data_IF_572231422463
#
_entry.id   IF_572231422463
#
_cell.length_a   1.000
_cell.length_b   1.000
_cell.length_c   1.000
_cell.angle_alpha   90.00
_cell.angle_beta   90.00
_cell.angle_gamma   90.00
#
_symmetry.space_group_name_H-M   'P 1'
#
loop_
_entity.id
_entity.type
_entity.pdbx_description
1 polymer ?
#
# COMPACT_ATOMS: atom_id res chain seq x y z
N UNK A 1 -26.42 1.52 -78.43
CA UNK A 1 -26.69 0.71 -78.41
C UNK A 1 -27.21 -0.25 -77.28
N UNK A 2 -27.97 -0.41 -77.54
CA UNK A 2 -28.73 -1.16 -76.00
C UNK A 2 -28.21 -2.65 -75.14
N UNK A 3 -27.95 -3.33 -74.42
CA UNK A 3 -28.30 -4.21 -73.76
C UNK A 3 -27.67 -4.28 -72.42
N UNK A 4 -28.81 -4.66 -71.17
CA UNK A 4 -28.72 -4.86 -70.04
C UNK A 4 -29.00 -6.55 -69.75
N UNK A 5 -28.88 -7.48 -68.18
CA UNK A 5 -28.61 -8.40 -67.54
C UNK A 5 -28.82 -9.43 -67.91
N UNK A 6 -28.03 -10.65 -67.10
CA UNK A 6 -28.51 -11.82 -66.33
C UNK A 6 -28.09 -11.91 -65.26
N UNK A 7 -29.19 -12.39 -64.70
CA UNK A 7 -29.24 -12.83 -62.80
C UNK A 7 -29.50 -14.59 -62.80
N UNK A 8 -28.60 -15.38 -61.73
CA UNK A 8 -29.41 -16.46 -61.44
C UNK A 8 -28.68 -16.80 -60.18
N UNK A 9 -29.15 -16.34 -58.57
CA UNK A 9 -29.90 -17.71 -57.94
C UNK A 9 -28.99 -18.85 -56.98
N UNK A 10 -29.13 -17.98 -55.80
CA UNK A 10 -29.33 -19.23 -54.87
C UNK A 10 -29.80 -20.54 -54.65
N UNK A 11 -29.69 -21.82 -54.19
CA UNK A 11 -30.62 -22.49 -53.39
C UNK A 11 -30.49 -22.60 -52.19
N UNK A 12 -31.42 -22.95 -51.44
CA UNK A 12 -31.92 -22.90 -50.21
C UNK A 12 -31.39 -23.98 -49.70
N UNK A 13 -31.83 -24.16 -48.14
CA UNK A 13 -32.07 -24.86 -46.87
C UNK A 13 -32.30 -25.91 -46.70
N UNK A 14 -31.52 -26.91 -46.10
CA UNK A 14 -32.32 -28.37 -45.74
C UNK A 14 -31.56 -28.78 -44.05
N UNK A 15 -32.71 -28.44 -43.30
CA UNK A 15 -32.96 -28.72 -41.82
C UNK A 15 -31.84 -30.04 -41.58
N UNK A 16 -30.85 -30.35 -40.52
CA UNK A 16 -31.28 -31.42 -39.57
C UNK A 16 -30.83 -30.86 -38.06
N UNK A 17 -31.94 -31.61 -37.19
CA UNK A 17 -31.56 -31.44 -35.47
C UNK A 17 -30.45 -31.91 -35.32
N UNK A 18 -30.32 -31.52 -33.65
CA UNK A 18 -29.21 -31.84 -32.69
C UNK A 18 -29.02 -33.01 -32.18
N UNK A 19 -28.54 -34.29 -31.73
CA UNK A 19 -29.35 -35.14 -31.03
C UNK A 19 -29.11 -34.45 -29.23
N UNK A 20 -29.92 -34.71 -28.56
CA UNK A 20 -30.23 -34.97 -27.32
C UNK A 20 -29.78 -35.96 -26.55
N UNK A 21 -29.17 -35.50 -25.40
CA UNK A 21 -28.41 -36.72 -24.66
C UNK A 21 -29.33 -37.81 -24.07
N UNK A 22 -28.68 -39.21 -24.05
CA UNK A 22 -29.77 -40.41 -23.26
C UNK A 22 -28.89 -40.77 -22.09
N UNK A 23 -29.25 -40.31 -21.08
CA UNK A 23 -28.77 -40.96 -19.89
C UNK A 23 -29.51 -42.47 -19.86
N UNK A 24 -28.08 -43.43 -19.54
CA UNK A 24 -28.37 -44.55 -18.37
C UNK A 24 -27.58 -45.69 -18.33
N UNK A 25 -26.83 -45.87 -17.08
CA UNK A 25 -25.99 -46.64 -16.30
C UNK A 25 -25.24 -47.67 -16.68
N UNK A 26 -24.38 -48.38 -15.41
CA UNK A 26 -23.31 -49.20 -15.16
C UNK A 26 -22.28 -48.87 -15.03
N UNK A 27 -21.68 -48.62 -13.71
CA UNK A 27 -20.11 -49.16 -13.06
C UNK A 27 -19.59 -50.31 -12.94
N UNK A 28 -18.43 -51.16 -12.84
CA UNK A 28 -17.36 -50.42 -13.36
C UNK A 28 -16.29 -51.56 -13.72
N UNK A 29 -14.95 -51.27 -13.93
CA UNK A 29 -14.07 -51.86 -12.83
C UNK A 29 -13.19 -51.13 -12.69
N UNK A 30 -12.34 -51.17 -11.19
CA UNK A 30 -11.19 -51.00 -10.67
C UNK A 30 -10.10 -51.38 -11.51
N UNK A 31 -9.14 -50.53 -11.83
CA UNK A 31 -7.51 -50.42 -11.90
C UNK A 31 -6.62 -49.44 -10.98
N UNK A 32 -6.34 -50.11 -10.31
CA UNK A 32 -5.12 -49.31 -8.70
C UNK A 32 -4.23 -48.98 -10.11
N UNK A 33 -3.52 -47.83 -9.77
CA UNK A 33 -2.44 -47.38 -10.62
C UNK A 33 -1.93 -46.79 -9.21
N UNK A 34 -1.02 -47.09 -8.62
CA UNK A 34 0.23 -46.68 -7.27
C UNK A 34 0.91 -45.23 -7.75
N UNK A 35 1.18 -43.86 -6.70
CA UNK A 35 2.02 -42.93 -7.52
C UNK A 35 3.49 -43.55 -7.29
N UNK A 36 4.64 -43.53 -7.77
CA UNK A 36 5.70 -42.60 -7.12
C UNK A 36 6.49 -42.05 -8.54
N UNK A 37 6.67 -40.28 -8.60
CA UNK A 37 7.25 -39.78 -8.68
C UNK A 37 7.65 -38.75 -8.06
N UNK A 38 8.50 -38.35 -7.25
CA UNK A 38 9.42 -37.69 -6.04
C UNK A 38 9.33 -36.47 -6.01
N UNK A 39 9.10 -35.57 -5.70
CA UNK A 39 9.07 -34.51 -6.25
C UNK A 39 9.95 -33.42 -5.06
N UNK A 40 10.47 -32.94 -5.11
CA UNK A 40 12.40 -32.24 -4.53
C UNK A 40 12.00 -31.08 -3.26
N UNK A 41 11.37 -30.50 -2.59
CA UNK A 41 11.18 -29.17 -1.59
C UNK A 41 12.69 -29.41 -0.67
N UNK A 42 13.33 -28.05 -0.45
CA UNK A 42 13.78 -27.53 -0.07
C UNK A 42 13.21 -26.45 0.92
N UNK A 43 13.63 -26.60 2.34
CA UNK A 43 13.37 -25.48 3.37
C UNK A 43 11.80 -25.61 4.15
N UNK A 44 11.48 -26.42 4.98
CA UNK A 44 10.63 -26.25 5.78
C UNK A 44 10.75 -25.23 6.99
N UNK A 45 9.98 -24.99 7.65
CA UNK A 45 9.76 -23.99 9.00
C UNK A 45 8.37 -24.28 9.49
N UNK A 46 7.74 -25.02 10.08
CA UNK A 46 6.75 -25.77 10.80
C UNK A 46 6.08 -24.51 12.16
N UNK A 47 5.24 -24.02 11.80
CA UNK A 47 4.47 -23.07 12.69
C UNK A 47 3.46 -23.60 13.37
N UNK A 48 3.54 -24.22 14.80
CA UNK A 48 2.27 -24.67 15.23
C UNK A 48 2.06 -23.77 16.66
N UNK A 49 0.66 -23.62 16.00
CA UNK A 49 -0.20 -22.57 16.98
C UNK A 49 -0.36 -23.22 18.47
N UNK A 50 -0.33 -22.98 19.66
CA UNK A 50 -0.89 -23.49 20.47
C UNK A 50 -1.65 -21.96 21.12
N UNK A 51 -2.65 -22.30 21.24
CA UNK A 51 -3.73 -21.61 21.62
C UNK A 51 -3.77 -21.76 23.48
N UNK A 52 -3.49 -20.70 24.02
CA UNK A 52 -4.00 -20.45 25.61
C UNK A 52 -4.63 -19.34 25.56
N UNK A 53 -6.22 -19.61 25.99
CA UNK A 53 -7.12 -18.47 26.17
C UNK A 53 -7.10 -17.68 27.19
N UNK A 54 -6.50 -16.75 27.95
CA UNK A 54 -6.44 -16.26 29.13
C UNK A 54 -7.61 -14.87 28.88
N UNK A 55 -8.39 -14.83 29.06
CA UNK A 55 -9.85 -13.72 29.56
C UNK A 55 -9.29 -13.07 30.81
N UNK A 56 -9.20 -11.68 30.37
CA UNK A 56 -9.27 -10.57 31.41
C UNK A 56 -10.00 -9.61 30.84
N UNK A 57 -10.84 -8.58 31.90
CA UNK A 57 -11.93 -7.76 31.56
C UNK A 57 -11.33 -6.90 32.07
N UNK A 58 -10.99 -5.41 30.85
CA UNK A 58 -10.98 -3.99 30.94
C UNK A 58 -12.07 -3.38 31.05
N UNK A 59 -12.59 -2.85 32.24
CA UNK A 59 -13.98 -1.62 32.36
C UNK A 59 -13.04 -0.28 32.04
N UNK A 60 -13.67 0.22 31.26
CA UNK A 60 -13.31 1.74 30.86
C UNK A 60 -14.22 2.60 31.92
N UNK A 61 -14.01 3.95 32.67
CA UNK A 61 -14.33 4.63 33.60
C UNK A 61 -13.68 5.90 32.44
N UNK A 62 -14.75 6.99 32.14
CA UNK A 62 -14.23 8.42 31.45
C UNK A 62 -13.88 9.02 32.84
N UNK A 63 -12.51 9.91 33.52
CA UNK A 63 -12.97 11.13 33.30
C UNK A 63 -11.16 11.68 33.43
N UNK A 64 -11.54 13.19 32.57
CA UNK A 64 -10.44 13.68 33.71
C UNK A 64 -10.31 15.35 31.71
N UNK A 65 -11.16 15.80 31.59
CA UNK A 65 -11.14 17.07 31.36
C UNK A 65 -10.21 17.93 32.06
N UNK A 66 -8.96 18.31 31.33
CA UNK A 66 -8.36 19.47 32.06
C UNK A 66 -8.15 20.66 31.02
N UNK A 67 -8.52 21.84 30.93
CA UNK A 67 -8.43 22.93 30.39
C UNK A 67 -7.61 23.59 31.57
N UNK A 68 -6.78 24.45 30.70
CA UNK A 68 -5.95 25.09 31.19
C UNK A 68 -5.95 26.33 30.83
N UNK A 69 -6.61 27.66 31.95
CA UNK A 69 -6.25 28.99 31.88
C UNK A 69 -6.23 29.85 33.20
N UNK A 70 -5.31 30.24 33.36
CA UNK A 70 -5.17 31.69 33.63
C UNK A 70 -3.97 32.33 35.03
N UNK A 71 -3.26 32.56 34.56
CA UNK A 71 -2.02 33.54 34.97
C UNK A 71 -2.40 34.73 36.06
N UNK A 72 -2.42 34.90 37.67
CA UNK A 72 -2.00 35.52 38.66
C UNK A 72 -1.48 35.39 39.92
N UNK A 73 -1.04 36.93 40.05
CA UNK A 73 0.14 36.90 40.73
C UNK A 73 0.09 36.69 42.76
N UNK A 74 1.06 36.87 43.27
CA UNK A 74 1.96 37.16 44.21
C UNK A 74 1.09 37.10 45.60
N UNK A 75 1.43 36.25 46.85
CA UNK A 75 2.13 36.87 47.63
C UNK A 75 2.95 35.79 48.81
N UNK A 76 4.23 36.02 49.22
CA UNK A 76 5.16 35.74 50.64
C UNK A 76 4.05 35.89 51.56
N UNK A 77 4.79 34.64 52.60
CA UNK A 77 5.06 34.65 54.02
C UNK A 77 6.00 33.69 54.33
N UNK A 78 7.14 34.03 54.84
CA UNK A 78 7.59 33.55 56.20
C UNK A 78 8.45 31.97 56.11
N UNK A 79 9.60 31.40 56.27
CA UNK A 79 10.52 31.41 57.43
C UNK A 79 9.83 30.06 58.51
N UNK A 80 10.78 29.27 58.97
CA UNK A 80 12.03 28.63 58.99
C UNK A 80 12.44 26.72 59.22
N UNK A 81 13.20 25.95 59.82
CA UNK A 81 14.12 25.96 58.64
C UNK A 81 14.25 24.73 59.25
N UNK A 82 15.34 24.25 58.46
CA UNK A 82 16.63 22.71 58.50
C UNK A 82 16.85 22.86 59.75
N UNK A 83 17.22 21.33 60.61
CA UNK A 83 18.93 21.04 60.70
C UNK A 83 19.76 20.16 60.32
N UNK A 84 20.57 20.49 60.15
CA UNK A 84 21.77 19.59 59.08
C UNK A 84 22.40 18.59 59.34
N UNK A 85 23.45 18.24 58.96
CA UNK A 85 24.74 17.58 59.25
C UNK A 85 24.64 16.02 59.39
N UNK A 86 25.12 14.98 58.39
CA UNK A 86 25.58 13.17 58.55
C UNK A 86 25.87 12.86 57.46
N UNK A 87 27.41 13.36 57.10
CA UNK A 87 28.04 12.26 55.96
C UNK A 87 27.94 11.22 56.52
N UNK A 88 27.62 9.76 55.47
CA UNK A 88 28.61 8.69 55.31
C UNK A 88 28.23 7.68 54.02
N UNK A 89 29.21 7.77 53.28
CA UNK A 89 29.18 6.70 52.47
C UNK A 89 30.82 5.74 52.50
N UNK A 90 30.86 4.75 51.94
CA UNK A 90 29.92 3.75 51.14
C UNK A 90 29.61 2.23 51.89
N UNK A 91 28.40 1.72 51.78
CA UNK A 91 28.38 0.19 52.06
C UNK A 91 28.03 -0.38 50.39
N UNK A 92 29.27 -1.20 49.99
CA UNK A 92 29.35 -1.94 48.92
C UNK A 92 28.40 -3.00 49.09
N UNK A 93 27.37 -3.05 48.62
CA UNK A 93 26.34 -4.01 48.56
C UNK A 93 26.27 -4.80 47.23
N UNK A 94 27.48 -6.00 46.75
CA UNK A 94 27.06 -6.59 45.57
C UNK A 94 25.46 -7.25 45.14
N UNK A 95 24.78 -6.33 44.97
CA UNK A 95 23.61 -6.83 44.15
C UNK A 95 23.89 -6.65 42.44
N UNK A 96 23.29 -7.84 41.84
CA UNK A 96 23.30 -8.20 40.55
C UNK A 96 22.96 -6.92 39.89
N UNK A 97 24.29 -6.46 38.61
CA UNK A 97 23.88 -5.73 37.79
C UNK A 97 22.73 -5.40 37.32
N UNK A 98 22.15 -3.83 37.69
CA UNK A 98 20.79 -3.37 37.10
C UNK A 98 21.75 -3.35 35.32
N UNK A 99 21.12 -3.96 34.08
CA UNK A 99 21.24 -3.81 33.21
C UNK A 99 21.26 -2.13 33.12
N UNK A 100 22.09 -1.51 32.94
CA UNK A 100 21.96 -0.20 32.01
C UNK A 100 21.48 -0.60 30.47
N UNK A 101 20.17 -0.38 30.56
CA UNK A 101 19.65 -0.29 29.01
C UNK A 101 20.66 0.25 28.30
N UNK A 102 21.58 -0.31 27.49
CA UNK A 102 22.37 0.41 26.46
C UNK A 102 21.75 1.37 25.44
N UNK A 103 22.27 2.20 24.87
CA UNK A 103 21.46 2.83 23.72
C UNK A 103 20.82 1.95 22.62
N UNK A 104 20.40 1.39 22.47
CA UNK A 104 19.38 0.38 21.34
C UNK A 104 20.17 0.13 20.77
N UNK A 105 20.91 -1.31 20.69
CA UNK A 105 21.64 -0.96 19.09
C UNK A 105 21.19 -0.64 17.86
N UNK A 106 21.80 0.05 17.22
CA UNK A 106 21.58 0.18 15.84
C UNK A 106 20.72 -0.58 14.98
N UNK A 107 21.34 -1.58 14.57
CA UNK A 107 20.21 -3.06 14.08
C UNK A 107 19.47 -3.39 14.94
N UNK A 108 19.15 -3.39 16.31
CA UNK A 108 17.93 -3.99 16.87
C UNK A 108 17.04 -3.05 16.36
N UNK A 109 17.09 -1.46 16.45
CA UNK A 109 16.02 -0.35 16.49
C UNK A 109 15.61 -0.59 15.19
N UNK A 110 16.67 -0.53 13.98
CA UNK A 110 16.21 -1.33 12.67
C UNK A 110 14.75 -2.22 12.38
N UNK A 111 15.06 -3.52 13.40
CA UNK A 111 14.47 -4.74 13.16
C UNK A 111 12.70 -4.12 13.58
N UNK A 112 13.45 -3.69 14.75
CA UNK A 112 12.15 -3.13 15.69
C UNK A 112 10.91 -2.28 14.55
N UNK A 113 11.72 -1.32 13.76
CA UNK A 113 11.34 -0.57 12.93
C UNK A 113 10.43 -1.38 11.34
N UNK A 114 11.66 -2.28 10.99
CA UNK A 114 10.94 -3.32 9.96
C UNK A 114 9.38 -4.41 10.31
N UNK A 115 9.83 -4.63 11.67
CA UNK A 115 8.70 -5.55 12.09
C UNK A 115 7.39 -4.57 11.97
N UNK A 116 7.22 -3.39 13.33
CA UNK A 116 6.19 -2.22 13.29
C UNK A 116 5.58 -1.88 12.05
N UNK A 117 6.71 -1.69 10.76
CA UNK A 117 6.16 -0.94 9.99
C UNK A 117 5.71 -1.92 8.83
N UNK A 118 6.21 -3.05 8.78
CA UNK A 118 5.21 -4.13 8.29
C UNK A 118 3.92 -4.55 8.56
N UNK A 119 3.97 -4.58 9.77
CA UNK A 119 2.42 -4.96 10.40
C UNK A 119 1.43 -4.09 10.23
N UNK A 120 2.02 -2.66 10.37
CA UNK A 120 1.42 -1.16 9.92
C UNK A 120 0.54 -1.64 8.49
N UNK A 121 1.81 -2.02 7.32
CA UNK A 121 1.70 -2.21 5.93
C UNK A 121 0.47 -3.02 5.96
N UNK A 122 0.61 -4.39 5.86
CA UNK A 122 -0.44 -5.22 6.31
C UNK A 122 -1.68 -5.24 6.79
N UNK A 123 -2.01 -4.39 7.79
CA UNK A 123 -3.28 -4.58 8.30
C UNK A 123 -3.88 -3.33 7.79
N UNK A 124 -3.44 -2.34 6.94
CA UNK A 124 -3.85 -1.53 5.94
C UNK A 124 -3.45 -1.52 4.63
N UNK A 125 -3.68 -3.12 3.90
CA UNK A 125 -3.89 -3.33 2.69
C UNK A 125 -5.39 -3.42 2.48
N UNK A 126 -6.02 -3.25 1.36
CA UNK A 126 -7.31 -3.44 1.32
C UNK A 126 -7.91 -4.75 0.98
N UNK A 127 -6.52 -5.64 0.58
CA UNK A 127 -6.90 -6.74 0.16
C UNK A 127 -5.80 -7.50 0.84
N UNK A 128 -6.39 -8.66 1.25
CA UNK A 128 -5.35 -9.76 1.90
C UNK A 128 -4.31 -10.48 0.66
N UNK A 129 -3.17 -11.07 0.94
CA UNK A 129 -2.38 -11.95 0.19
C UNK A 129 -2.72 -12.73 -0.42
N UNK A 130 -3.64 -13.35 0.27
CA UNK A 130 -4.30 -14.60 -0.51
C UNK A 130 -5.50 -14.56 -1.39
N UNK A 131 -6.33 -13.32 -1.18
CA UNK A 131 -7.25 -12.72 -2.33
C UNK A 131 -6.50 -12.29 -3.75
N UNK A 132 -5.71 -11.66 -3.02
CA UNK A 132 -4.87 -11.29 -4.54
C UNK A 132 -4.52 -12.48 -5.33
N UNK A 133 -3.73 -13.24 -4.59
CA UNK A 133 -3.33 -14.55 -5.72
C UNK A 133 -4.52 -15.53 -6.07
N UNK A 134 -5.29 -15.51 -5.04
CA UNK A 134 -7.16 -16.16 -5.72
C UNK A 134 -7.30 -15.61 -6.87
N UNK A 135 -7.61 -14.72 -7.20
CA UNK A 135 -7.61 -14.00 -7.98
C UNK A 135 -6.84 -13.58 -9.52
N UNK A 136 -5.84 -13.25 -8.89
CA UNK A 136 -4.09 -13.48 -10.18
C UNK A 136 -4.43 -15.19 -10.85
N UNK A 137 -4.80 -15.97 -9.60
CA UNK A 137 -4.76 -17.47 -10.37
C UNK A 137 -5.92 -18.20 -10.54
N UNK A 138 -6.80 -17.55 -10.46
CA UNK A 138 -8.41 -17.90 -11.27
C UNK A 138 -8.73 -17.28 -12.62
N UNK A 139 -8.30 -16.02 -12.35
CA UNK A 139 -9.11 -15.39 -13.25
C UNK A 139 -7.96 -15.03 -14.40
N UNK A 140 -8.52 -14.72 -15.60
CA UNK A 140 -7.49 -14.68 -16.64
C UNK A 140 -8.56 -13.06 -16.82
N UNK A 141 -7.94 -12.46 -17.76
CA UNK A 141 -8.36 -10.96 -18.80
C UNK A 141 -9.22 -11.02 -19.23
N UNK A 142 -10.65 -10.95 -18.75
CA UNK A 142 -12.09 -11.38 -19.16
C UNK A 142 -12.26 -10.39 -20.05
N UNK A 143 -12.39 -10.60 -21.51
CA UNK A 143 -13.13 -9.58 -22.59
C UNK A 143 -13.99 -8.66 -22.01
N UNK A 144 -15.19 -9.23 -21.12
CA UNK A 144 -16.38 -8.75 -21.27
C UNK A 144 -15.88 -7.48 -20.44
N UNK A 145 -15.64 -8.20 -18.93
CA UNK A 145 -14.87 -6.87 -17.82
C UNK A 145 -14.23 -5.43 -18.44
N UNK A 146 -13.25 -6.25 -19.41
CA UNK A 146 -12.40 -5.08 -20.04
C UNK A 146 -13.04 -4.21 -21.14
N UNK A 147 -13.98 -4.92 -21.81
CA UNK A 147 -14.52 -4.14 -22.56
C UNK A 147 -16.03 -3.00 -21.74
N UNK A 148 -16.10 -3.70 -20.79
CA UNK A 148 -17.09 -3.00 -20.00
C UNK A 148 -16.65 -1.45 -19.70
N UNK A 149 -15.05 -1.61 -18.77
CA UNK A 149 -14.76 -0.55 -18.24
C UNK A 149 -14.46 0.33 -19.68
N UNK A 150 -13.60 -0.10 -20.75
CA UNK A 150 -13.17 0.33 -21.90
C UNK A 150 -14.44 0.99 -22.41
N UNK A 151 -16.38 1.12 -22.26
CA UNK A 151 -16.91 1.50 -23.22
C UNK A 151 -17.81 2.39 -21.75
N UNK A 152 -17.22 2.53 -20.68
CA UNK A 152 -18.04 3.66 -19.45
C UNK A 152 -18.12 5.05 -20.19
N UNK A 153 -18.67 5.73 -19.63
CA UNK A 153 -17.93 6.80 -19.97
C UNK A 153 -17.19 7.63 -19.10
N UNK A 154 -16.94 8.71 -19.66
CA UNK A 154 -15.55 9.79 -19.13
C UNK A 154 -15.81 9.76 -17.71
N UNK A 155 -16.68 10.82 -17.50
CA UNK A 155 -17.28 10.71 -15.89
C UNK A 155 -17.51 9.30 -15.41
N UNK A 156 -17.92 8.76 -15.66
CA UNK A 156 -18.34 7.10 -14.58
C UNK A 156 -16.71 6.59 -14.31
N UNK A 157 -16.11 6.48 -15.81
CA UNK A 157 -14.68 6.10 -15.00
C UNK A 157 -13.83 6.57 -14.38
N UNK A 158 -13.93 8.13 -14.38
CA UNK A 158 -13.39 8.84 -13.44
C UNK A 158 -13.50 8.88 -12.34
N UNK A 159 -14.95 8.39 -11.83
CA UNK A 159 -15.24 8.86 -10.51
C UNK A 159 -15.07 7.47 -10.01
N UNK A 160 -15.27 6.24 -10.59
CA UNK A 160 -14.95 4.95 -10.12
C UNK A 160 -13.51 4.75 -9.54
N UNK A 161 -12.49 5.28 -10.55
CA UNK A 161 -11.26 5.36 -9.95
C UNK A 161 -10.75 6.58 -8.65
N UNK A 162 -11.63 7.63 -9.11
CA UNK A 162 -11.66 8.10 -7.58
C UNK A 162 -12.04 7.74 -6.19
N UNK A 163 -13.29 6.93 -5.93
CA UNK A 163 -13.89 6.14 -5.27
C UNK A 163 -12.88 5.25 -4.54
N UNK A 164 -12.02 4.62 -5.60
CA UNK A 164 -11.30 3.05 -5.32
C UNK A 164 -9.83 3.99 -4.91
N UNK A 165 -9.37 5.14 -5.34
CA UNK A 165 -8.32 5.84 -4.61
C UNK A 165 -8.70 6.66 -3.58
N UNK A 166 -9.90 7.02 -3.33
CA UNK A 166 -9.95 7.62 -1.81
C UNK A 166 -10.08 6.34 -1.10
N UNK A 167 -10.75 4.89 -1.32
CA UNK A 167 -10.65 3.93 -0.44
C UNK A 167 -9.09 3.47 0.02
N UNK A 168 -8.63 3.71 -0.87
CA UNK A 168 -6.62 3.46 -1.04
C UNK A 168 -6.01 4.57 0.36
N UNK A 169 -6.54 5.49 0.04
CA UNK A 169 -6.02 6.99 0.83
C UNK A 169 -6.44 6.56 2.38
N UNK A 170 -7.26 6.43 2.50
CA UNK A 170 -8.22 6.34 3.78
C UNK A 170 -7.31 5.28 4.51
N UNK A 171 -6.97 3.73 3.87
CA UNK A 171 -5.94 3.01 4.43
C UNK A 171 -4.08 3.75 4.23
N UNK A 172 -4.14 4.60 3.62
CA UNK A 172 -2.67 5.29 3.78
C UNK A 172 -2.43 6.14 4.83
N UNK A 173 -4.00 6.70 5.38
CA UNK A 173 -4.00 7.42 6.22
C UNK A 173 -3.58 6.82 7.65
N UNK A 174 -4.46 5.72 7.87
CA UNK A 174 -3.98 5.04 8.68
C UNK A 174 -2.57 3.92 8.96
N UNK A 175 -1.97 3.70 8.25
CA UNK A 175 -0.76 3.36 7.93
C UNK A 175 0.18 3.89 8.13
N UNK A 176 0.07 5.88 7.85
CA UNK A 176 1.11 6.74 8.31
C UNK A 176 0.75 7.01 10.19
N UNK A 177 -0.61 6.56 10.09
CA UNK A 177 -1.01 6.46 12.41
C UNK A 177 -0.18 5.16 12.26
N UNK A 178 0.39 4.36 11.96
CA UNK A 178 0.94 2.94 12.54
C UNK A 178 2.33 3.38 12.41
N UNK A 179 3.04 3.95 11.06
CA UNK A 179 4.35 4.52 11.38
C UNK A 179 4.93 4.72 12.62
N UNK A 180 6.19 4.26 12.95
CA UNK A 180 6.50 4.44 14.62
C UNK A 180 7.24 6.14 14.36
N UNK A 181 6.47 6.96 15.21
CA UNK A 181 6.71 8.09 15.94
C UNK A 181 6.14 9.07 14.37
N UNK A 182 5.27 8.96 13.61
CA UNK A 182 5.07 9.74 12.73
C UNK A 182 3.91 9.97 13.67
N UNK A 183 3.08 9.91 14.38
CA UNK A 183 2.01 10.72 15.27
C UNK A 183 2.78 12.06 16.08
N UNK A 184 4.14 12.25 16.46
CA UNK A 184 4.81 12.45 16.85
C UNK A 184 5.39 14.03 16.51
N UNK A 185 4.94 13.99 15.13
CA UNK A 185 5.30 15.48 14.18
C UNK A 185 3.84 15.95 14.35
N UNK A 186 3.96 17.41 14.59
CA UNK A 186 3.15 18.20 13.91
C UNK A 186 1.85 17.78 13.70
N UNK A 187 0.41 18.34 14.41
CA UNK A 187 -0.56 18.07 13.18
C UNK A 187 -0.45 18.58 11.36
N UNK A 188 0.05 19.82 11.58
CA UNK A 188 0.40 20.44 10.27
C UNK A 188 0.99 20.09 9.52
N UNK A 189 2.51 19.09 9.95
CA UNK A 189 3.54 18.07 9.44
C UNK A 189 2.86 17.05 8.89
N UNK A 190 1.99 16.54 9.77
CA UNK A 190 1.61 15.10 9.58
C UNK A 190 0.40 15.29 8.01
N UNK A 191 -0.29 16.62 7.88
CA UNK A 191 -1.36 16.95 6.88
C UNK A 191 -0.33 17.03 5.55
N UNK A 192 0.54 17.81 5.68
CA UNK A 192 1.62 18.25 4.42
C UNK A 192 2.33 16.92 4.29
N UNK A 193 2.45 16.09 4.61
CA UNK A 193 3.06 14.76 4.57
C UNK A 193 2.21 13.96 3.82
N UNK A 194 0.63 13.89 4.44
CA UNK A 194 -0.20 12.55 3.74
C UNK A 194 -0.51 13.45 2.49
N UNK A 195 -0.82 14.39 1.95
CA UNK A 195 -1.27 15.46 0.97
C UNK A 195 0.06 15.32 -0.12
N UNK A 196 1.03 15.70 0.13
CA UNK A 196 2.00 15.34 -0.63
C UNK A 196 2.11 13.77 -1.23
N UNK A 197 2.38 12.90 -0.19
CA UNK A 197 2.59 11.47 -0.76
C UNK A 197 1.28 10.58 -0.58
N UNK A 198 0.02 10.96 -0.40
CA UNK A 198 -0.83 10.14 -0.41
C UNK A 198 -1.06 9.76 -2.31
N UNK A 199 -0.68 9.93 -3.12
CA UNK A 199 -0.75 9.30 -4.67
C UNK A 199 0.00 8.21 -4.74
N UNK A 200 1.61 8.99 -4.14
CA UNK A 200 2.59 8.46 -4.47
C UNK A 200 2.98 7.20 -3.63
N UNK A 201 1.60 6.79 -2.89
CA UNK A 201 1.81 5.77 -1.97
C UNK A 201 0.85 5.05 -2.08
N UNK A 202 -0.26 5.46 -3.19
CA UNK A 202 -1.35 4.77 -3.65
C UNK A 202 -1.17 3.82 -4.68
N UNK A 203 0.02 4.64 -5.54
CA UNK A 203 0.78 3.97 -6.96
C UNK A 203 1.90 2.72 -6.13
N UNK A 204 2.10 2.81 -4.99
CA UNK A 204 3.20 1.65 -4.50
C UNK A 204 2.19 0.52 -3.85
N UNK A 205 0.98 1.01 -3.41
CA UNK A 205 0.35 0.23 -3.52
C UNK A 205 -0.34 -0.93 -4.29
N UNK A 206 -0.47 -0.15 -5.73
CA UNK A 206 -1.01 -1.06 -6.90
C UNK A 206 0.40 -1.91 -6.99
N UNK A 207 1.50 -1.48 -6.93
CA UNK A 207 2.26 -2.49 -7.17
C UNK A 207 2.01 -4.14 -6.55
N UNK A 208 1.78 -4.57 -5.37
CA UNK A 208 1.19 -5.57 -4.86
C UNK A 208 0.15 -6.34 -5.32
N UNK A 209 -0.63 -5.35 -6.17
CA UNK A 209 -2.06 -5.68 -6.82
C UNK A 209 -1.98 -5.78 -8.35
N UNK A 210 -0.40 -5.87 -8.52
CA UNK A 210 -0.04 -5.77 -10.14
C UNK A 210 0.29 -7.17 -10.73
N UNK A 211 0.06 -8.00 -11.46
CA UNK A 211 0.29 -9.52 -12.35
C UNK A 211 1.50 -9.21 -13.00
N UNK A 212 2.32 -9.29 -13.23
CA UNK A 212 3.73 -8.89 -14.02
C UNK A 212 3.73 -10.03 -15.21
N UNK A 213 3.00 -10.98 -15.20
CA UNK A 213 2.76 -12.54 -16.16
C UNK A 213 2.42 -11.85 -17.02
N UNK A 214 0.57 -11.66 -16.46
CA UNK A 214 -0.59 -11.44 -17.27
C UNK A 214 -0.68 -9.50 -17.74
N UNK A 215 0.17 -8.83 -17.46
CA UNK A 215 0.63 -7.83 -17.36
C UNK A 215 -1.11 -6.73 -16.77
N UNK A 216 -1.48 -6.52 -15.48
CA UNK A 216 -3.04 -7.03 -14.97
C UNK A 216 -2.99 -6.10 -13.61
N UNK A 217 -3.85 -5.48 -13.71
CA UNK A 217 -4.11 -4.91 -11.98
C UNK A 217 -4.55 -5.72 -11.93
N UNK A 218 -5.26 -6.01 -10.28
CA UNK A 218 -6.28 -6.52 -9.78
C UNK A 218 -6.88 -5.66 -9.44
N UNK A 219 -8.21 -5.39 -9.80
CA UNK A 219 -9.12 -4.11 -9.29
C UNK A 219 -10.62 -5.02 -9.24
N UNK A 220 -10.84 -4.71 -7.61
CA UNK A 220 -12.06 -5.49 -7.14
C UNK A 220 -12.11 -6.91 -6.95
N UNK A 221 -12.99 -7.64 -7.75
CA UNK A 221 -12.58 -9.04 -7.98
C UNK A 221 -12.27 -9.68 -9.27
N UNK A 222 -11.37 -8.26 -10.14
CA UNK A 222 -11.26 -8.43 -11.71
C UNK A 222 -10.02 -8.33 -11.98
N UNK A 223 -9.05 -8.46 -13.05
CA UNK A 223 -8.17 -8.46 -13.54
C UNK A 223 -8.38 -7.72 -14.93
N UNK A 224 -7.64 -6.38 -14.75
CA UNK A 224 -7.80 -5.57 -15.93
C UNK A 224 -6.15 -4.89 -16.63
N UNK A 225 -5.95 -4.81 -17.65
CA UNK A 225 -4.89 -4.46 -18.13
C UNK A 225 -5.10 -3.34 -18.14
N UNK A 226 -3.72 -2.33 -18.62
CA UNK A 226 -3.79 -0.97 -18.55
C UNK A 226 -4.92 -0.29 -19.38
N UNK A 227 -5.46 -1.00 -20.71
CA UNK A 227 -6.24 -0.64 -21.86
C UNK A 227 -7.94 -0.42 -21.28
N UNK A 228 -7.82 -0.86 -20.14
CA UNK A 228 -9.37 -0.65 -19.37
C UNK A 228 -9.81 0.60 -18.63
N UNK A 229 -8.53 1.13 -18.70
CA UNK A 229 -8.64 3.00 -18.20
C UNK A 229 -7.89 3.59 -19.11
N UNK A 230 -7.31 3.60 -20.22
CA UNK A 230 -7.09 4.38 -21.18
C UNK A 230 -8.28 5.52 -21.92
N UNK A 231 -8.12 6.80 -21.57
CA UNK A 231 -9.41 7.68 -22.05
C UNK A 231 -8.99 8.59 -23.45
N UNK A 232 -9.59 9.42 -23.88
CA UNK A 232 -9.27 10.30 -24.84
C UNK A 232 -8.52 11.38 -24.41
N UNK A 233 -7.81 11.68 -23.10
CA UNK A 233 -7.72 12.90 -22.86
C UNK A 233 -5.97 12.52 -22.33
N UNK A 234 -5.22 13.32 -23.23
CA UNK A 234 -4.15 13.18 -23.56
C UNK A 234 -3.61 12.73 -22.01
N UNK A 235 -3.30 13.91 -21.43
CA UNK A 235 -2.73 13.69 -19.94
C UNK A 235 -3.40 12.89 -18.94
N UNK A 236 -4.30 12.38 -19.15
CA UNK A 236 -4.77 10.89 -18.37
C UNK A 236 -4.12 9.89 -18.94
N UNK A 237 -4.17 9.78 -20.41
CA UNK A 237 -3.61 8.33 -20.96
C UNK A 237 -2.35 8.45 -20.57
N UNK A 238 -1.38 9.92 -20.18
CA UNK A 238 0.26 9.63 -19.93
C UNK A 238 -0.29 9.41 -18.86
N UNK A 239 -0.62 9.75 -18.08
CA UNK A 239 -1.01 9.22 -16.53
C UNK A 239 -1.23 7.39 -16.38
N UNK A 240 -2.15 7.61 -16.81
CA UNK A 240 -2.16 6.07 -16.72
C UNK A 240 -0.92 5.07 -17.12
N UNK A 241 -0.80 5.42 -18.28
CA UNK A 241 0.59 4.31 -18.89
C UNK A 241 1.80 4.56 -17.82
N UNK A 242 2.06 5.76 -17.50
CA UNK A 242 3.33 5.96 -16.66
C UNK A 242 2.91 5.15 -15.35
N UNK A 243 1.88 5.29 -14.80
CA UNK A 243 1.63 4.56 -13.32
C UNK A 243 1.35 3.07 -13.50
N UNK A 244 1.26 2.40 -14.39
CA UNK A 244 1.36 1.11 -15.14
C UNK A 244 2.82 0.58 -15.24
N UNK A 245 3.45 1.27 -16.08
CA UNK A 245 4.79 1.24 -15.94
C UNK A 245 5.87 1.14 -14.97
N UNK A 246 5.30 2.43 -13.99
CA UNK A 246 5.76 2.19 -12.48
C UNK A 246 5.50 0.74 -11.66
N UNK A 247 4.20 0.86 -11.47
CA UNK A 247 3.90 -0.25 -11.15
C UNK A 247 4.57 -1.56 -11.64
N UNK A 248 4.56 -1.78 -12.75
CA UNK A 248 5.12 -3.19 -13.33
C UNK A 248 6.74 -3.18 -13.20
N UNK A 249 7.91 -1.66 -12.88
CA UNK A 249 8.98 -2.22 -12.64
C UNK A 249 8.89 -2.38 -11.29
N UNK A 250 8.37 -1.47 -10.29
CA UNK A 250 8.82 -1.96 -8.95
C UNK A 250 8.08 -3.39 -8.62
N UNK A 251 6.87 -4.23 -8.81
CA UNK A 251 6.42 -5.36 -9.06
C UNK A 251 7.74 -6.24 -9.68
N UNK A 252 8.04 -6.34 -10.59
CA UNK A 252 9.37 -7.22 -11.22
C UNK A 252 10.57 -7.14 -10.01
N UNK A 253 10.57 -6.45 -9.13
CA UNK A 253 11.59 -6.00 -7.65
C UNK A 253 11.41 -7.69 -6.79
N UNK A 254 9.76 -7.97 -6.99
CA UNK A 254 9.43 -9.07 -6.11
C UNK A 254 9.55 -8.61 -4.56
N UNK A 255 9.14 -7.38 -4.49
CA UNK A 255 9.51 -6.95 -2.90
C UNK A 255 8.73 -7.65 -1.83
N UNK A 256 9.19 -8.12 -0.50
CA UNK A 256 8.16 -8.92 0.49
C UNK A 256 7.40 -7.29 0.55
N UNK A 257 6.34 -7.88 1.49
CA UNK A 257 5.11 -7.04 2.16
C UNK A 257 6.36 -5.89 3.02
N UNK A 258 7.06 -6.48 4.10
CA UNK A 258 8.05 -5.61 4.64
C UNK A 258 9.26 -4.33 4.08
N UNK A 259 9.43 -4.69 3.03
CA UNK A 259 10.15 -3.83 1.92
C UNK A 259 9.28 -3.06 1.51
N UNK A 260 8.25 -3.36 0.66
CA UNK A 260 7.44 -2.43 0.23
C UNK A 260 6.71 -1.26 1.37
N UNK A 261 6.25 -1.84 2.57
CA UNK A 261 6.09 -1.18 3.71
C UNK A 261 6.86 -0.31 4.44
N UNK A 262 8.61 -0.46 4.76
CA UNK A 262 9.40 0.42 4.70
C UNK A 262 9.71 1.43 2.97
N UNK A 263 9.57 1.35 2.12
CA UNK A 263 9.60 1.93 1.11
C UNK A 263 8.76 3.18 1.30
N UNK A 264 7.56 2.45 1.30
CA UNK A 264 6.06 3.27 1.28
C UNK A 264 6.29 3.99 2.48
N UNK A 265 7.20 3.99 3.69
CA UNK A 265 7.11 4.64 4.63
C UNK A 265 8.08 5.46 4.87
N UNK A 266 9.66 5.01 3.68
CA UNK A 266 10.49 6.46 3.35
C UNK A 266 9.79 7.27 2.25
N UNK A 267 9.21 7.09 1.40
CA UNK A 267 8.36 7.83 0.47
C UNK A 267 7.98 8.98 1.23
N UNK A 268 6.84 8.80 2.12
CA UNK A 268 6.30 9.32 2.99
C UNK A 268 6.85 10.02 3.62
N UNK A 269 7.79 9.89 4.66
CA UNK A 269 8.39 10.83 5.52
C UNK A 269 10.07 11.45 4.65
N UNK A 270 9.71 12.41 3.39
CA UNK A 270 10.11 13.27 2.95
C UNK A 270 10.76 14.90 3.67
N UNK A 271 11.75 14.95 4.05
CA UNK A 271 11.51 16.36 4.55
C UNK A 271 11.48 17.62 3.47
N UNK A 272 11.87 17.28 2.30
CA UNK A 272 11.84 18.14 1.23
C UNK A 272 10.42 19.07 1.23
N UNK A 273 9.14 18.38 1.15
CA UNK A 273 8.14 19.08 1.38
C UNK A 273 7.63 20.03 1.70
N UNK A 274 7.28 21.18 0.51
CA UNK A 274 6.83 22.17 1.01
C UNK A 274 6.12 22.85 2.26
N UNK A 275 6.47 23.29 2.70
CA UNK A 275 5.17 23.98 4.06
C UNK A 275 5.93 23.10 5.82
N UNK A 276 6.79 22.27 5.09
CA UNK A 276 7.20 21.27 6.71
C UNK A 276 8.03 22.55 7.84
N UNK A 277 7.66 22.25 8.96
CA UNK A 277 8.73 23.01 10.31
C UNK A 277 8.95 21.85 10.93
N UNK A 278 8.48 20.62 11.26
CA UNK A 278 9.63 20.04 11.66
C UNK A 278 10.70 19.09 10.56
N UNK A 279 11.33 19.74 10.00
CA UNK A 279 11.89 19.06 9.05
C UNK A 279 13.07 18.02 9.57
N UNK A 280 13.95 18.27 10.59
CA UNK A 280 15.19 17.38 11.19
C UNK A 280 14.70 16.06 12.27
N UNK A 281 13.41 16.22 12.29
CA UNK A 281 12.61 14.83 13.01
C UNK A 281 12.18 14.20 12.20
N UNK A 282 11.31 14.78 10.82
CA UNK A 282 11.16 14.00 9.79
C UNK A 282 12.48 13.00 9.25
N UNK A 283 13.37 14.19 8.90
CA UNK A 283 14.98 13.13 8.68
C UNK A 283 15.48 12.24 9.17
N UNK A 284 15.64 12.09 10.49
CA UNK A 284 15.89 11.57 11.55
C UNK A 284 14.86 10.10 11.43
N UNK A 285 13.70 10.64 11.44
CA UNK A 285 13.02 9.20 11.22
C UNK A 285 13.15 8.10 9.88
N UNK A 286 13.01 9.08 8.70
CA UNK A 286 13.54 8.99 7.55
C UNK A 286 14.41 7.95 7.21
N UNK A 287 15.80 8.47 8.03
CA UNK A 287 16.95 7.68 7.73
C UNK A 287 16.88 6.54 8.72
N UNK A 288 16.11 6.43 9.68
CA UNK A 288 15.77 5.25 10.36
C UNK A 288 14.93 4.16 9.66
N UNK A 289 14.01 4.33 8.86
CA UNK A 289 13.41 3.55 8.20
C UNK A 289 14.56 3.39 6.91
N UNK A 290 14.81 4.42 6.32
CA UNK A 290 15.90 3.63 5.47
C UNK A 290 16.91 2.46 5.93
N UNK A 291 17.73 2.58 6.99
CA UNK A 291 18.68 1.97 7.51
C UNK A 291 17.99 0.55 7.45
N UNK A 292 16.74 0.34 8.22
CA UNK A 292 15.47 -1.00 8.28
C UNK A 292 15.83 -1.37 6.78
N UNK A 293 15.06 -0.47 5.79
CA UNK A 293 14.92 -1.13 4.48
C UNK A 293 16.45 -1.73 3.57
N UNK A 294 17.65 -1.02 4.11
CA UNK A 294 18.84 -1.02 3.10
C UNK A 294 18.79 -2.61 3.82
N UNK A 295 18.76 -2.77 5.36
CA UNK A 295 19.01 -4.29 5.77
C UNK A 295 18.16 -5.02 5.81
N UNK A 296 16.59 -4.85 5.34
CA UNK A 296 15.69 -6.12 5.05
C UNK A 296 16.44 -6.15 3.50
N UNK A 297 16.56 -5.61 2.61
CA UNK A 297 17.00 -5.75 1.16
C UNK A 297 18.20 -6.46 0.65
N UNK A 298 19.29 -6.33 1.89
CA UNK A 298 20.35 -6.79 2.21
C UNK A 298 20.35 -8.69 2.28
N UNK A 299 19.28 -8.95 3.10
CA UNK A 299 18.78 -10.95 3.06
C UNK A 299 18.19 -11.23 1.86
N UNK A 300 17.29 -10.55 1.37
CA UNK A 300 16.49 -10.94 -0.13
C UNK A 300 17.00 -10.56 -1.21
N UNK A 301 17.78 -9.38 -1.39
CA UNK A 301 17.82 -8.93 -2.95
C UNK A 301 19.42 -8.87 -2.96
N UNK A 302 20.52 -10.07 -2.33
CA UNK A 302 21.77 -10.16 -2.51
C UNK A 302 22.55 -9.78 -3.50
N UNK A 303 22.12 -9.24 -5.07
CA UNK A 303 22.78 -9.32 -5.88
C UNK A 303 21.99 -8.00 -6.84
N UNK A 304 23.02 -7.40 -7.32
CA UNK A 304 22.47 -5.45 -7.50
C UNK A 304 21.57 -5.97 -8.70
N UNK A 305 20.46 -4.61 -9.59
CA UNK A 305 19.40 -4.86 -10.33
C UNK A 305 20.22 -4.82 -11.64
N UNK A 306 21.24 -4.02 -12.00
CA UNK A 306 21.97 -3.89 -12.86
C UNK A 306 23.40 -3.49 -12.51
N UNK A 307 24.62 -3.70 -13.27
CA UNK A 307 26.17 -3.53 -12.72
C UNK A 307 25.75 -3.32 -11.37
N UNK A 308 26.94 -2.47 -10.41
CA UNK A 308 26.86 -1.53 -9.35
C UNK A 308 25.35 -1.71 -8.57
N UNK A 309 24.65 -1.80 -9.38
CA UNK A 309 23.10 -0.29 -8.68
C UNK A 309 22.55 -1.71 -7.74
N UNK A 310 22.65 -1.65 -6.69
CA UNK A 310 21.40 -2.41 -5.33
C UNK A 310 20.24 -1.49 -5.67
N UNK A 311 19.37 -2.81 -4.92
CA UNK A 311 17.91 -2.24 -5.17
C UNK A 311 17.35 -1.32 -4.13
N UNK A 312 18.33 -0.83 -2.91
CA UNK A 312 18.27 0.09 -2.58
C UNK A 312 18.68 1.11 -2.90
N UNK A 313 19.38 1.39 -4.01
CA UNK A 313 19.99 2.55 -4.96
C UNK A 313 19.10 2.57 -5.90
N UNK A 314 18.30 1.57 -6.39
CA UNK A 314 17.29 1.65 -7.57
C UNK A 314 16.15 2.80 -6.82
N UNK A 315 15.74 1.82 -5.61
CA UNK A 315 14.40 2.14 -5.22
C UNK A 315 14.58 3.97 -5.04
N UNK A 316 15.98 4.50 -4.13
CA UNK A 316 15.72 5.64 -4.04
C UNK A 316 15.68 6.44 -5.17
N UNK A 317 16.09 5.73 -6.52
CA UNK A 317 16.27 6.77 -7.76
C UNK A 317 14.92 6.80 -8.51
N UNK A 318 14.18 6.18 -8.02
CA UNK A 318 12.31 5.89 -8.61
C UNK A 318 11.65 7.04 -7.59
N UNK A 319 12.08 7.34 -6.70
CA UNK A 319 11.19 8.88 -6.07
C UNK A 319 10.86 9.92 -6.29
N UNK A 320 11.71 10.29 -7.77
CA UNK A 320 11.43 11.53 -8.33
C UNK A 320 10.29 11.20 -9.38
N UNK A 321 10.15 9.92 -9.88
CA UNK A 321 9.37 9.39 -10.22
C UNK A 321 7.98 9.71 -9.77
N UNK A 322 7.88 8.45 -8.80
CA UNK A 322 6.70 9.33 -8.11
C UNK A 322 5.82 10.77 -7.85
N UNK A 323 7.12 11.29 -7.36
CA UNK A 323 6.67 12.98 -7.60
C UNK A 323 5.91 13.29 -8.65
N UNK A 324 6.54 12.97 -9.80
CA UNK A 324 6.02 13.24 -11.08
C UNK A 324 4.91 12.60 -11.83
N UNK A 325 4.66 11.39 -11.23
CA UNK A 325 3.17 10.66 -11.07
C UNK A 325 2.56 11.79 -10.35
N UNK A 326 2.46 12.53 -9.15
CA UNK A 326 1.69 12.95 -8.69
C UNK A 326 0.84 14.16 -9.13
N UNK A 327 2.23 14.81 -9.29
CA UNK A 327 1.87 16.37 -10.35
C UNK A 327 0.76 15.75 -11.66
N UNK A 328 1.20 14.72 -12.52
CA UNK A 328 0.36 14.74 -13.40
C UNK A 328 -1.06 13.91 -13.56
N UNK A 329 -1.11 13.63 -12.08
CA UNK A 329 -2.42 13.27 -11.26
C UNK A 329 -2.88 14.67 -11.19
N UNK A 330 -2.15 15.36 -10.69
CA UNK A 330 -2.91 17.19 -10.25
C UNK A 330 -3.46 17.76 -11.26
N UNK A 331 -2.84 17.56 -12.42
CA UNK A 331 -2.70 17.86 -13.55
C UNK A 331 -4.09 17.30 -14.29
N UNK A 332 -4.32 16.36 -14.23
CA UNK A 332 -5.63 15.68 -14.72
C UNK A 332 -6.84 15.81 -13.97
N UNK A 333 -6.68 15.60 -12.61
CA UNK A 333 -7.81 15.85 -11.65
C UNK A 333 -8.22 17.44 -12.15
N UNK A 334 -7.06 18.39 -12.31
CA UNK A 334 -8.02 19.88 -12.68
C UNK A 334 -8.24 19.78 -13.56
N UNK A 335 -7.80 19.22 -14.72
CA UNK A 335 -8.17 19.50 -16.26
C UNK A 335 -9.86 19.20 -16.10
N UNK A 336 -10.30 17.55 -15.44
CA UNK A 336 -11.27 17.12 -15.54
C UNK A 336 -11.76 17.87 -14.77
N UNK A 337 -11.85 18.29 -13.24
CA UNK A 337 -12.61 19.15 -12.57
C UNK A 337 -13.58 20.20 -13.57
N UNK A 338 -12.78 21.07 -14.43
CA UNK A 338 -13.22 22.31 -15.15
C UNK A 338 -14.09 21.46 -16.43
N UNK A 339 -13.86 20.79 -16.94
CA UNK A 339 -15.09 20.00 -17.71
C UNK A 339 -15.51 19.34 -17.05
N UNK A 340 -15.75 18.86 -15.54
CA UNK A 340 -17.37 18.18 -15.03
C UNK A 340 -17.06 18.92 -13.87
N UNK A 341 -17.88 19.93 -13.87
CA UNK A 341 -17.51 21.11 -12.44
C UNK A 341 -19.12 20.44 -11.46
N UNK A 342 -19.88 19.30 -12.47
CA UNK A 342 -20.93 19.11 -11.68
C UNK A 342 -20.63 18.07 -10.75
N UNK A 343 -19.66 17.00 -11.14
CA UNK A 343 -19.24 16.31 -10.23
C UNK A 343 -18.96 16.49 -9.17
N UNK A 344 -19.45 15.60 -8.18
CA UNK A 344 -18.55 16.08 -6.42
C UNK A 344 -17.93 14.81 -6.16
N UNK A 345 -16.79 15.03 -5.93
CA UNK A 345 -15.87 14.19 -4.99
C UNK A 345 -15.90 14.09 -3.79
N UNK A 346 -15.45 13.15 -2.80
CA UNK A 346 -15.36 12.72 -1.44
C UNK A 346 -15.26 13.90 -0.88
N UNK A 347 -15.29 14.22 0.59
CA UNK A 347 -14.57 15.58 1.10
C UNK A 347 -13.32 14.77 1.63
N UNK A 348 -13.04 13.52 1.43
CA UNK A 348 -11.58 13.20 1.77
C UNK A 348 -10.72 13.50 0.60
N UNK A 349 -11.40 13.31 -0.52
CA UNK A 349 -10.33 13.30 -1.64
C UNK A 349 -10.47 14.82 -2.20
N UNK A 350 -11.16 15.58 -2.07
CA UNK A 350 -11.34 17.13 -2.09
C UNK A 350 -10.05 18.25 -1.18
N UNK A 351 -10.26 17.78 0.32
CA UNK A 351 -9.05 18.05 1.11
C UNK A 351 -7.91 17.76 0.77
N UNK A 352 -7.80 16.17 0.00
CA UNK A 352 -6.09 15.29 0.19
C UNK A 352 -5.26 15.96 -1.02
N UNK A 353 -6.28 16.70 -2.34
CA UNK A 353 -5.86 16.64 -3.32
C UNK A 353 -6.66 18.08 -3.83
N UNK A 354 -6.66 18.64 -2.93
CA UNK A 354 -7.13 20.22 -3.15
C UNK A 354 -8.06 20.54 -4.47
N UNK A 355 -9.35 20.30 -4.29
CA UNK A 355 -10.01 19.94 -5.65
C UNK A 355 -10.87 21.14 -6.13
N UNK A 356 -11.42 21.63 -4.56
CA UNK A 356 -11.93 23.12 -4.46
C UNK A 356 -11.42 24.31 -4.34
N UNK A 357 -9.78 24.27 -4.20
CA UNK A 357 -8.95 25.48 -3.52
C UNK A 357 -8.13 26.29 -5.36
#
# INVERSE_FOLDING_TARGET
MRAVPGQETSPDSSMYEPPTPTSSDIYPPTYHYSPDLTSFTPTGYNYTPQTTTSTIPFEITPDYVVDSTTFGDVRQTSLDPLPDSGAMSPVVSSGKGGEVFSPADPEQLAEIIARWVADAHLRTCLYSTEHILDVMRKQSPDITNINYYKNMAHEELWYDCAQKLTSVIQQIIEFAKAVPGFRKFSQDDQIVLLKAGSFELAVLRMTRYYDVNQNCVVYGDTLLPMEAFLTTETVEMKLVNNVFEFAKTIAELKLTDTELGLYSALVLLQADRPGLRGTDEISKLNEAVGRSLCLELEKTHRYPVKGDITVYAFLLAKMPALRELSMLHQEALSKFKRNAPHLQFSDLHKEIFNVDS
#
